data_IF_994814443894
#
_entry.id   IF_994814443894
#
_cell.length_a   1.000
_cell.length_b   1.000
_cell.length_c   1.000
_cell.angle_alpha   90.00
_cell.angle_beta   90.00
_cell.angle_gamma   90.00
#
_symmetry.space_group_name_H-M   'P 1'
#
loop_
_entity.id
_entity.type
_entity.pdbx_description
1 polymer ?
#
# COMPACT_ATOMS: atom_id res chain seq x y z
N UNK A 1 52.14 25.61 12.58
CA UNK A 1 50.53 25.01 13.33
C UNK A 1 49.94 24.58 11.93
N UNK A 2 49.54 23.26 11.66
CA UNK A 2 48.66 22.75 10.76
C UNK A 2 47.90 22.13 10.96
N UNK A 3 46.82 22.50 10.35
CA UNK A 3 45.33 22.41 10.88
C UNK A 3 44.38 20.64 9.54
N UNK A 4 44.33 20.15 10.37
CA UNK A 4 44.07 18.72 9.76
C UNK A 4 42.76 19.05 8.84
N UNK A 5 43.39 18.21 7.39
CA UNK A 5 42.44 18.24 6.27
C UNK A 5 41.08 17.33 6.96
N UNK A 6 39.85 17.82 6.66
CA UNK A 6 38.42 17.42 6.78
C UNK A 6 38.22 16.02 6.04
N UNK A 7 38.68 15.16 6.65
CA UNK A 7 38.17 13.61 5.66
C UNK A 7 37.21 14.11 5.30
N UNK A 8 37.06 13.83 4.24
CA UNK A 8 35.63 14.37 3.06
C UNK A 8 35.15 12.59 2.81
N UNK A 9 34.21 12.59 3.68
CA UNK A 9 33.01 10.93 3.81
C UNK A 9 32.76 10.34 2.46
N UNK A 10 33.51 9.16 1.97
CA UNK A 10 33.34 8.61 0.88
C UNK A 10 31.57 8.80 0.06
N UNK A 11 31.24 9.16 -1.21
CA UNK A 11 30.27 8.97 -2.10
C UNK A 11 29.07 7.88 -0.95
N UNK A 12 29.68 6.88 -0.55
CA UNK A 12 28.96 5.71 -0.76
C UNK A 12 28.05 6.04 1.05
N UNK A 13 29.38 6.55 1.72
CA UNK A 13 28.73 6.70 3.12
C UNK A 13 27.98 7.84 3.03
N UNK A 14 28.38 9.14 2.38
CA UNK A 14 27.35 10.49 2.07
C UNK A 14 26.12 9.80 2.14
N UNK A 15 25.82 8.71 1.36
CA UNK A 15 24.08 8.43 0.90
C UNK A 15 23.70 7.56 1.77
N UNK A 16 24.64 6.89 2.29
CA UNK A 16 23.87 5.71 3.74
C UNK A 16 23.31 6.62 4.85
N UNK A 17 24.00 7.69 4.84
CA UNK A 17 23.75 8.51 6.42
C UNK A 17 22.46 9.76 5.45
N UNK A 18 22.27 9.89 4.43
CA UNK A 18 21.21 10.27 3.66
C UNK A 18 20.13 9.33 3.86
N UNK A 19 20.24 8.66 3.58
CA UNK A 19 19.13 7.37 3.82
C UNK A 19 19.01 7.20 4.63
N UNK A 20 19.52 6.94 6.09
CA UNK A 20 18.89 6.38 7.20
C UNK A 20 18.10 7.85 8.21
N UNK A 21 18.62 9.21 7.65
CA UNK A 21 17.83 10.07 7.96
C UNK A 21 16.44 10.37 7.36
N UNK A 22 16.48 10.05 6.45
CA UNK A 22 14.69 10.15 5.53
C UNK A 22 14.20 8.92 6.16
N UNK A 23 14.84 8.03 6.46
CA UNK A 23 14.02 6.76 7.15
C UNK A 23 13.63 6.93 8.89
N UNK A 24 14.42 7.96 9.25
CA UNK A 24 14.19 8.43 10.82
C UNK A 24 13.04 9.16 10.65
N UNK A 25 12.71 10.00 9.42
CA UNK A 25 11.50 11.26 9.07
C UNK A 25 10.58 10.24 9.23
N UNK A 26 10.50 9.49 8.23
CA UNK A 26 9.22 8.65 7.64
C UNK A 26 9.16 8.20 9.03
N UNK A 27 9.58 7.67 9.74
CA UNK A 27 9.19 6.89 11.01
C UNK A 27 8.76 7.37 11.85
N UNK A 28 9.36 8.68 12.51
CA UNK A 28 8.46 9.66 13.09
C UNK A 28 7.33 10.21 12.62
N UNK A 29 6.97 10.40 11.02
CA UNK A 29 6.10 10.85 10.39
C UNK A 29 4.82 9.50 10.60
N UNK A 30 5.34 8.20 10.66
CA UNK A 30 4.35 6.98 10.54
C UNK A 30 3.67 7.24 11.78
N UNK A 31 4.41 7.41 12.84
CA UNK A 31 4.45 6.99 14.45
C UNK A 31 3.32 8.32 14.54
N UNK A 32 3.60 9.63 14.28
CA UNK A 32 2.68 10.17 14.59
C UNK A 32 1.28 10.79 13.72
N UNK A 33 1.26 10.19 12.43
CA UNK A 33 -0.09 9.54 11.77
C UNK A 33 -0.85 8.30 12.63
N UNK A 34 0.01 7.17 13.47
CA UNK A 34 -0.50 6.26 13.99
C UNK A 34 -1.29 6.78 14.98
N UNK A 35 -0.77 7.84 16.01
CA UNK A 35 -0.90 8.14 17.03
C UNK A 35 -2.13 9.42 17.23
N UNK A 36 -1.55 10.01 16.78
CA UNK A 36 -2.55 11.42 16.62
C UNK A 36 -3.08 11.87 14.98
N UNK A 37 -3.03 11.44 14.36
CA UNK A 37 -3.49 11.33 12.94
C UNK A 37 -2.80 12.14 12.01
N UNK A 38 -3.64 12.80 10.91
CA UNK A 38 -3.01 13.69 9.74
C UNK A 38 -3.04 15.28 10.18
N UNK A 39 -3.85 15.85 11.19
CA UNK A 39 -4.23 16.62 11.22
C UNK A 39 -2.72 17.13 12.23
N UNK A 40 -2.04 16.44 12.98
CA UNK A 40 -0.90 16.31 13.68
C UNK A 40 0.73 16.88 13.05
N UNK A 41 0.14 16.21 11.76
CA UNK A 41 1.55 16.24 11.05
C UNK A 41 2.03 17.75 10.99
N UNK A 42 3.18 18.00 11.07
CA UNK A 42 4.01 19.15 10.62
C UNK A 42 5.42 18.99 10.50
N UNK A 43 6.14 19.50 9.40
CA UNK A 43 7.27 19.86 9.65
C UNK A 43 8.26 19.60 11.12
N UNK A 44 7.71 20.32 11.71
CA UNK A 44 7.83 20.71 13.12
C UNK A 44 7.75 19.32 14.18
N UNK A 45 6.67 18.93 13.83
CA UNK A 45 6.12 17.96 15.25
C UNK A 45 7.14 16.56 14.66
N UNK A 46 7.32 16.30 13.62
CA UNK A 46 8.21 15.63 12.61
C UNK A 46 9.74 15.68 13.28
N UNK A 47 9.78 16.67 13.03
CA UNK A 47 11.85 16.71 13.01
C UNK A 47 11.58 16.82 14.80
N UNK A 48 11.09 17.21 15.70
CA UNK A 48 10.75 17.03 16.96
C UNK A 48 10.84 15.53 17.52
N UNK A 49 10.15 15.01 16.71
CA UNK A 49 10.01 13.48 17.01
C UNK A 49 11.25 12.80 16.52
N UNK A 50 11.69 12.83 15.45
CA UNK A 50 12.79 12.62 14.45
C UNK A 50 14.30 12.96 15.41
N UNK A 51 13.95 13.71 16.26
CA UNK A 51 15.43 14.59 16.41
C UNK A 51 16.16 15.03 15.96
N UNK A 52 15.80 15.50 14.53
CA UNK A 52 16.44 16.13 13.86
C UNK A 52 16.39 17.73 13.47
N UNK A 53 16.68 18.40 13.40
CA UNK A 53 16.82 19.86 13.04
C UNK A 53 15.77 19.87 12.04
N UNK A 54 14.56 20.98 11.84
CA UNK A 54 13.62 21.44 11.08
C UNK A 54 14.11 21.38 9.48
N UNK A 55 15.29 22.44 9.47
CA UNK A 55 16.17 22.55 8.22
C UNK A 55 16.41 21.22 7.56
N UNK A 56 17.36 19.78 8.29
CA UNK A 56 17.10 19.48 8.29
C UNK A 56 15.86 18.26 7.08
N UNK A 57 14.66 18.32 7.54
CA UNK A 57 13.30 17.59 7.20
C UNK A 57 12.95 18.28 6.05
N UNK A 58 13.18 19.47 5.90
CA UNK A 58 12.99 20.42 4.51
C UNK A 58 13.54 20.60 3.46
N UNK A 59 15.05 20.04 4.19
CA UNK A 59 15.99 19.69 3.32
C UNK A 59 15.86 18.54 1.84
N UNK A 60 14.87 17.42 2.82
CA UNK A 60 14.31 16.29 1.84
C UNK A 60 13.11 16.36 1.69
N UNK A 61 12.13 16.91 2.00
CA UNK A 61 11.01 17.34 1.81
C UNK A 61 10.66 18.61 2.22
N UNK A 62 9.36 18.94 0.91
CA UNK A 62 9.42 20.14 0.65
C UNK A 62 8.32 20.74 1.61
N UNK A 63 7.92 20.14 2.13
CA UNK A 63 6.37 20.17 3.21
C UNK A 63 5.85 18.61 3.62
N UNK A 64 4.58 18.86 4.72
CA UNK A 64 3.81 18.14 4.57
C UNK A 64 3.25 17.17 3.57
N UNK A 65 2.91 17.95 2.79
CA UNK A 65 2.75 17.27 1.02
C UNK A 65 4.01 16.22 1.06
N UNK A 66 4.82 16.63 0.66
CA UNK A 66 6.04 15.57 0.57
C UNK A 66 6.12 14.67 1.30
N UNK A 67 6.15 14.63 2.85
CA UNK A 67 5.80 13.51 3.82
C UNK A 67 4.99 12.35 3.56
N UNK A 68 3.64 13.16 3.07
CA UNK A 68 2.56 11.88 2.78
C UNK A 68 2.81 11.59 1.17
N UNK A 69 3.09 11.73 0.71
CA UNK A 69 3.30 10.85 -0.93
C UNK A 69 4.59 9.74 -0.85
N UNK A 70 5.64 10.40 -0.10
CA UNK A 70 7.00 9.20 0.77
C UNK A 70 5.80 8.20 1.82
N UNK A 71 4.91 8.67 2.30
CA UNK A 71 4.03 7.28 3.06
C UNK A 71 3.83 6.73 2.46
N UNK A 72 3.08 7.43 1.29
CA UNK A 72 1.75 6.43 0.70
C UNK A 72 2.09 5.75 -0.75
N UNK A 73 3.49 5.96 -1.09
CA UNK A 73 4.72 5.36 -1.98
C UNK A 73 4.98 4.10 -1.39
N UNK A 74 5.68 4.37 0.41
CA UNK A 74 5.41 3.00 0.89
C UNK A 74 4.19 1.92 0.98
N UNK A 75 3.17 2.89 1.49
CA UNK A 75 2.50 1.84 1.37
C UNK A 75 2.44 1.21 0.37
N UNK A 76 2.00 2.28 -0.03
CA UNK A 76 1.99 1.04 -1.64
C UNK A 76 2.81 -0.25 -2.64
N UNK A 77 4.35 -0.02 -2.03
CA UNK A 77 5.09 -1.00 -2.44
C UNK A 77 5.09 -1.90 -1.66
N UNK A 78 4.41 -2.07 0.11
CA UNK A 78 3.83 -2.61 0.85
C UNK A 78 2.69 -3.57 0.32
N UNK A 79 1.74 -3.23 -0.41
CA UNK A 79 0.66 -3.70 -0.96
C UNK A 79 1.23 -4.57 -2.15
N UNK A 80 1.92 -3.58 -3.06
CA UNK A 80 2.69 -4.84 -4.03
C UNK A 80 3.66 -6.25 -3.96
N UNK A 81 4.33 -5.55 -2.59
CA UNK A 81 4.80 -7.16 -2.05
C UNK A 81 3.95 -7.91 -1.88
N UNK A 82 3.54 -7.50 -1.01
CA UNK A 82 2.31 -8.89 -0.55
C UNK A 82 1.35 -9.42 -1.57
N UNK A 83 1.21 -8.70 -2.72
CA UNK A 83 0.37 -9.23 -3.92
C UNK A 83 1.09 -10.23 -4.97
N UNK A 84 2.47 -9.83 -5.01
CA UNK A 84 3.32 -10.62 -5.47
C UNK A 84 4.37 -11.84 -4.83
N UNK A 85 3.85 -11.63 -3.11
CA UNK A 85 4.27 -12.98 -2.82
C UNK A 85 4.27 -14.33 -3.19
N UNK A 86 4.82 -15.58 -3.23
CA UNK A 86 4.30 -16.48 -4.21
C UNK A 86 2.91 -17.51 -3.11
N UNK A 87 1.99 -17.98 -4.35
CA UNK A 87 1.28 -18.80 -3.82
C UNK A 87 1.00 -19.99 -4.25
N UNK A 88 0.85 -20.53 -2.88
CA UNK A 88 0.91 -22.75 -3.56
C UNK A 88 -0.40 -23.33 -4.16
N UNK A 89 0.04 -22.87 -5.96
CA UNK A 89 -1.13 -23.42 -6.92
C UNK A 89 -1.52 -24.64 -6.45
N UNK A 90 -0.99 -26.07 -6.01
CA UNK A 90 -1.45 -26.82 -5.79
C UNK A 90 -2.44 -26.63 -4.86
N UNK A 91 -2.83 -25.76 -3.58
CA UNK A 91 -3.45 -26.14 -3.04
C UNK A 91 -5.24 -25.03 -3.58
N UNK A 92 -5.05 -24.43 -4.30
CA UNK A 92 -6.37 -23.78 -4.82
C UNK A 92 -7.14 -24.34 -5.66
N UNK A 93 -8.12 -24.65 -5.65
CA UNK A 93 -9.10 -25.44 -6.21
C UNK A 93 -10.27 -24.40 -6.81
N UNK A 94 -10.21 -23.00 -7.06
CA UNK A 94 -10.83 -21.98 -7.61
C UNK A 94 -10.35 -20.47 -7.15
N UNK A 95 -10.99 -19.59 -8.32
CA UNK A 95 -10.20 -18.13 -8.42
C UNK A 95 -10.40 -17.62 -6.95
N UNK A 96 -11.70 -17.82 -6.75
CA UNK A 96 -12.09 -17.56 -5.04
C UNK A 96 -11.14 -17.93 -4.16
N UNK A 97 -10.51 -19.32 -4.05
CA UNK A 97 -9.14 -19.49 -3.19
C UNK A 97 -8.06 -18.31 -3.56
N UNK A 98 -7.62 -17.84 -4.23
CA UNK A 98 -6.55 -17.19 -4.97
C UNK A 98 -7.33 -15.75 -4.37
N UNK A 99 -8.20 -15.34 -4.65
CA UNK A 99 -8.67 -14.00 -4.49
C UNK A 99 -8.92 -13.51 -3.05
N UNK A 100 -9.03 -14.64 -2.23
CA UNK A 100 -9.04 -14.62 -0.39
C UNK A 100 -7.99 -14.40 -0.25
N UNK A 101 -6.94 -15.47 -0.37
CA UNK A 101 -5.30 -15.08 0.11
C UNK A 101 -4.83 -13.69 -0.46
N UNK A 102 -5.21 -12.90 -1.65
CA UNK A 102 -5.11 -11.55 -1.69
C UNK A 102 -5.39 -10.86 -0.90
N UNK A 103 -6.56 -10.53 -0.76
CA UNK A 103 -7.35 -10.14 -0.40
C UNK A 103 -6.79 -9.92 1.18
N UNK A 104 -6.68 -11.17 2.05
CA UNK A 104 -6.21 -11.14 3.05
C UNK A 104 -4.89 -10.97 3.65
N UNK A 105 -3.97 -10.62 2.01
CA UNK A 105 -1.99 -10.23 2.81
C UNK A 105 -2.72 -8.47 2.36
N UNK A 106 -3.65 -7.98 1.49
CA UNK A 106 -3.71 -6.57 1.94
C UNK A 106 -4.59 -6.12 3.40
N UNK A 107 -5.89 -7.08 3.52
CA UNK A 107 -5.92 -6.82 5.49
C UNK A 107 -5.33 -7.03 6.48
N UNK A 108 -3.96 -7.60 5.97
CA UNK A 108 -3.28 -8.08 6.72
C UNK A 108 -2.25 -6.29 7.43
N UNK A 109 -1.89 -5.57 6.17
CA UNK A 109 -1.38 -4.30 5.59
C UNK A 109 -2.18 -3.18 6.59
N UNK A 110 -3.72 -3.30 6.12
CA UNK A 110 -4.26 -2.70 7.27
C UNK A 110 -4.20 -2.36 8.57
N UNK A 111 -4.01 -3.77 9.03
CA UNK A 111 -4.04 -4.48 10.48
C UNK A 111 -2.79 -4.07 11.48
N UNK A 112 -1.64 -4.16 10.56
CA UNK A 112 -0.27 -3.80 10.93
C UNK A 112 0.10 -2.73 11.23
N UNK A 113 -0.50 -1.43 10.06
CA UNK A 113 0.40 -0.71 9.34
C UNK A 113 -0.99 1.07 9.98
N UNK A 114 -0.82 1.51 10.93
CA UNK A 114 -2.09 2.20 11.00
C UNK A 114 -1.99 3.65 10.12
N UNK A 115 -0.84 3.91 9.26
CA UNK A 115 -0.14 4.70 8.16
C UNK A 115 -1.06 4.39 7.41
N UNK A 116 -1.33 3.23 6.92
CA UNK A 116 -2.16 2.63 5.53
C UNK A 116 -3.25 2.99 5.92
N UNK A 117 -4.02 2.90 6.75
CA UNK A 117 -5.26 3.16 7.45
C UNK A 117 -5.05 4.94 7.18
N UNK A 118 -4.99 5.19 7.79
CA UNK A 118 -5.33 6.82 7.99
C UNK A 118 -4.79 7.54 6.28
N UNK A 119 -3.69 7.00 5.67
CA UNK A 119 -3.37 7.32 4.12
C UNK A 119 -4.40 7.06 3.10
N UNK A 120 -4.47 5.43 3.01
CA UNK A 120 -5.76 4.99 2.27
C UNK A 120 -7.38 5.01 2.74
N UNK A 121 -7.54 4.64 3.79
CA UNK A 121 -8.99 4.11 3.92
C UNK A 121 -9.88 5.27 4.57
N UNK A 122 -8.89 6.64 5.37
CA UNK A 122 -9.76 7.78 5.82
C UNK A 122 -9.77 8.69 5.10
N UNK A 123 -9.86 8.55 3.53
CA UNK A 123 -10.53 9.81 2.29
C UNK A 123 -9.96 10.84 3.05
N UNK A 124 -8.95 11.35 3.00
CA UNK A 124 -8.12 12.56 3.52
C UNK A 124 -8.02 13.34 1.66
N UNK A 125 -8.98 14.90 2.02
CA UNK A 125 -9.52 15.11 0.21
C UNK A 125 -8.07 16.34 -0.04
N UNK A 126 -6.90 15.60 0.33
CA UNK A 126 -5.56 15.93 -0.09
C UNK A 126 -5.36 15.46 -1.53
N UNK A 127 -5.17 16.79 -2.46
CA UNK A 127 -5.22 16.13 -3.91
C UNK A 127 -4.21 15.26 -4.37
N UNK A 128 -2.83 15.65 -3.39
CA UNK A 128 -1.64 14.87 -4.11
C UNK A 128 -1.71 13.10 -3.55
N UNK A 129 -2.21 13.13 -2.43
CA UNK A 129 -2.70 11.13 -1.83
C UNK A 129 -3.42 11.28 -3.08
N UNK A 130 -4.79 11.84 -3.41
CA UNK A 130 -5.39 10.90 -4.32
C UNK A 130 -4.74 11.21 -5.73
N UNK A 131 -4.23 11.42 -6.50
CA UNK A 131 -3.97 11.19 -7.38
C UNK A 131 -2.99 10.34 -7.40
N UNK A 132 -1.82 10.28 -6.46
CA UNK A 132 -0.94 8.88 -6.03
C UNK A 132 -2.04 7.82 -5.84
N UNK A 133 -3.00 7.95 -5.41
CA UNK A 133 -3.69 6.48 -4.86
C UNK A 133 -4.02 5.96 -6.26
N UNK A 134 -4.82 6.93 -7.06
CA UNK A 134 -5.32 6.41 -8.43
C UNK A 134 -4.15 5.68 -9.87
N UNK A 135 -2.79 6.35 -9.55
CA UNK A 135 -1.74 5.92 -10.32
C UNK A 135 -1.59 4.28 -9.67
N UNK A 136 -1.60 4.34 -8.19
CA UNK A 136 -1.07 2.77 -7.59
C UNK A 136 -2.70 1.57 -7.78
N UNK A 137 -3.85 2.33 -7.72
CA UNK A 137 -4.70 1.22 -8.08
C UNK A 137 -4.97 0.98 -9.12
N UNK A 138 -4.27 1.72 -10.16
CA UNK A 138 -4.27 1.21 -11.79
C UNK A 138 -3.57 0.07 -11.79
N UNK A 139 -1.60 0.03 -10.96
CA UNK A 139 -1.15 -0.66 -10.44
C UNK A 139 -1.00 -2.00 -10.33
N UNK A 140 -2.00 -1.76 -8.80
CA UNK A 140 -2.53 -2.61 -8.54
C UNK A 140 -3.23 -3.89 -8.74
N UNK A 141 -4.33 -2.84 -9.53
CA UNK A 141 -5.19 -3.77 -10.77
C UNK A 141 -4.51 -4.55 -11.82
N UNK A 142 -3.92 -4.30 -12.49
CA UNK A 142 -2.62 -4.78 -13.50
C UNK A 142 -2.12 -6.13 -12.62
N UNK A 143 -1.57 -5.86 -11.39
CA UNK A 143 -0.78 -7.02 -10.82
C UNK A 143 -1.84 -8.04 -10.18
N UNK A 144 -3.56 -7.37 -9.69
CA UNK A 144 -4.37 -8.88 -9.77
C UNK A 144 -4.39 -9.31 -10.90
N UNK A 145 -4.56 -9.04 -11.53
CA UNK A 145 -5.04 -9.22 -12.93
C UNK A 145 -3.99 -10.27 -13.53
N UNK A 146 -2.57 -9.99 -13.33
CA UNK A 146 -1.76 -10.44 -13.95
C UNK A 146 -1.43 -12.38 -12.78
N UNK A 147 -1.91 -11.95 -11.50
CA UNK A 147 -1.66 -12.54 -10.47
C UNK A 147 -3.16 -14.00 -10.53
N UNK A 148 -3.80 -13.73 -11.17
CA UNK A 148 -4.63 -14.61 -11.64
C UNK A 148 -4.83 -14.83 -12.63
N UNK A 149 -4.70 -14.59 -13.44
CA UNK A 149 -4.04 -15.19 -14.65
C UNK A 149 -3.18 -16.26 -15.04
N UNK A 150 -2.23 -16.26 -14.28
CA UNK A 150 -0.86 -17.28 -13.76
C UNK A 150 -1.28 -18.42 -13.48
N UNK A 151 -2.20 -18.60 -12.69
CA UNK A 151 -3.26 -19.90 -12.36
C UNK A 151 -4.08 -20.20 -12.68
N UNK A 152 -4.84 -18.94 -13.17
CA UNK A 152 -6.12 -19.62 -14.11
C UNK A 152 -6.41 -18.93 -15.72
N UNK A 153 -7.16 -19.29 -16.47
CA UNK A 153 -7.61 -19.05 -17.25
C UNK A 153 -8.96 -17.91 -17.37
N UNK A 154 -8.35 -16.32 -17.41
CA UNK A 154 -9.53 -15.25 -17.14
C UNK A 154 -10.42 -15.86 -18.58
N UNK A 155 -11.57 -14.87 -18.63
CA UNK A 155 -12.58 -14.45 -19.64
C UNK A 155 -11.87 -13.21 -20.19
N UNK A 156 -12.56 -13.01 -21.35
CA UNK A 156 -12.21 -11.32 -21.96
C UNK A 156 -12.94 -10.42 -20.82
N UNK A 157 -12.37 -9.44 -20.12
CA UNK A 157 -13.24 -8.46 -19.31
C UNK A 157 -13.05 -7.38 -20.30
N UNK A 158 -14.40 -6.31 -19.99
CA UNK A 158 -14.68 -4.88 -20.65
C UNK A 158 -13.42 -4.00 -20.89
N UNK A 159 -13.24 -3.28 -21.54
CA UNK A 159 -11.70 -2.28 -21.89
C UNK A 159 -12.18 -1.02 -21.67
N UNK A 160 -13.26 -0.93 -21.21
CA UNK A 160 -13.90 0.63 -20.45
C UNK A 160 -14.19 0.59 -19.03
N UNK A 161 -13.89 -0.67 -18.11
CA UNK A 161 -14.24 -0.89 -16.85
C UNK A 161 -12.96 -1.56 -16.27
N UNK A 162 -12.24 -0.75 -15.28
CA UNK A 162 -10.99 -1.52 -14.42
C UNK A 162 -11.65 -2.38 -13.37
N UNK A 163 -11.89 -3.76 -13.63
CA UNK A 163 -12.87 -4.70 -13.04
C UNK A 163 -12.40 -4.92 -11.80
N UNK A 164 -10.52 -5.04 -11.59
CA UNK A 164 -10.28 -4.96 -10.21
C UNK A 164 -9.85 -4.01 -9.85
N UNK A 165 -9.83 -2.68 -9.86
CA UNK A 165 -9.69 -1.62 -9.30
C UNK A 165 -10.89 -1.40 -8.59
N UNK A 166 -12.13 -1.38 -9.31
CA UNK A 166 -13.32 -1.35 -8.41
C UNK A 166 -13.73 -2.26 -7.56
N UNK A 167 -13.22 -3.59 -7.66
CA UNK A 167 -13.29 -4.52 -6.64
C UNK A 167 -12.28 -4.63 -5.31
N UNK A 168 -11.24 -3.97 -5.59
CA UNK A 168 -10.40 -3.19 -4.39
C UNK A 168 -10.79 -2.16 -3.69
N UNK A 169 -11.64 -1.20 -4.50
CA UNK A 169 -12.14 0.08 -3.88
C UNK A 169 -13.82 -0.17 -3.21
N UNK A 170 -14.08 -1.05 -3.32
CA UNK A 170 -15.40 -1.56 -3.09
C UNK A 170 -15.30 -2.32 -1.48
N UNK A 171 -14.46 -3.13 -1.35
CA UNK A 171 -13.63 -4.17 -0.18
C UNK A 171 -13.50 -2.63 0.61
N UNK A 172 -12.46 -1.88 0.16
CA UNK A 172 -11.58 -0.94 0.45
C UNK A 172 -13.07 0.12 1.68
N UNK A 173 -13.52 0.30 0.90
CA UNK A 173 -15.12 1.43 1.29
C UNK A 173 -15.62 0.45 2.22
N UNK A 174 -15.62 -0.45 2.55
CA UNK A 174 -16.01 -1.44 4.09
C UNK A 174 -15.24 -1.06 5.11
N UNK A 175 -13.92 -1.32 4.72
CA UNK A 175 -12.97 -1.39 5.54
C UNK A 175 -13.09 0.12 6.49
N UNK A 176 -13.30 1.38 5.34
CA UNK A 176 -13.15 2.45 5.77
C UNK A 176 -14.33 3.36 6.78
N UNK A 177 -15.18 1.94 6.55
CA UNK A 177 -17.22 2.39 7.03
C UNK A 177 -16.52 1.51 8.65
N UNK A 178 -15.90 0.32 8.61
CA UNK A 178 -15.46 0.10 10.21
C UNK A 178 -14.28 0.71 10.90
N UNK A 179 -13.98 1.86 10.59
CA UNK A 179 -12.48 2.65 11.03
C UNK A 179 -13.41 3.38 11.54
N UNK A 180 -14.67 3.72 10.73
CA UNK A 180 -15.28 5.27 11.05
C UNK A 180 -16.33 4.78 12.22
N UNK A 181 -16.90 3.36 12.48
CA UNK A 181 -17.92 3.06 13.22
C UNK A 181 -17.20 2.58 14.58
N UNK A 182 -15.75 1.87 14.56
CA UNK A 182 -15.22 1.33 15.75
C UNK A 182 -13.78 1.38 16.01
N UNK A 183 -13.17 2.66 15.26
CA UNK A 183 -11.96 2.79 15.09
C UNK A 183 -10.67 1.66 14.70
N UNK A 184 -11.48 0.60 14.06
CA UNK A 184 -10.74 -0.81 13.63
C UNK A 184 -11.38 -1.45 12.52
N UNK A 185 -10.52 -2.27 11.77
CA UNK A 185 -11.59 -3.33 10.94
C UNK A 185 -11.81 -4.56 12.25
N UNK A 186 -12.88 -4.02 12.52
CA UNK A 186 -13.71 -5.55 13.09
C UNK A 186 -13.42 -7.00 12.40
N UNK A 187 -13.53 -8.20 12.73
CA UNK A 187 -13.48 -9.43 12.01
C UNK A 187 -14.91 -9.64 11.38
N UNK A 188 -16.10 -8.94 11.38
CA UNK A 188 -17.27 -9.36 10.92
C UNK A 188 -17.32 -8.43 9.62
N UNK A 189 -16.70 -7.25 9.90
CA UNK A 189 -16.52 -5.92 8.55
C UNK A 189 -15.23 -6.39 7.46
N UNK A 190 -14.29 -7.04 8.16
CA UNK A 190 -13.39 -7.55 7.12
C UNK A 190 -13.72 -8.91 6.43
N UNK A 191 -14.73 -9.20 7.00
CA UNK A 191 -16.00 -10.52 5.89
C UNK A 191 -16.01 -10.20 5.18
N UNK A 192 -17.38 -8.86 5.54
CA UNK A 192 -18.02 -8.18 4.76
C UNK A 192 -17.28 -7.37 3.18
N UNK A 193 -16.32 -7.06 3.72
CA UNK A 193 -14.92 -6.57 2.60
C UNK A 193 -14.87 -7.56 1.79
N UNK A 194 -14.61 -8.66 2.21
CA UNK A 194 -14.28 -9.59 1.61
C UNK A 194 -14.92 -10.17 0.50
N UNK A 195 -16.63 -10.42 1.08
CA UNK A 195 -17.16 -10.61 0.07
C UNK A 195 -18.16 -9.85 -0.91
N UNK A 196 -18.13 -8.43 -0.39
CA UNK A 196 -17.85 -7.43 -1.48
C UNK A 196 -17.17 -7.65 -2.60
N UNK A 197 -15.93 -7.52 -2.42
CA UNK A 197 -14.83 -8.10 -3.67
C UNK A 197 -14.90 -9.15 -3.82
N UNK A 198 -15.42 -10.30 -3.58
CA UNK A 198 -15.70 -11.40 -4.61
C UNK A 198 -16.67 -11.51 -4.87
N UNK A 199 -18.05 -10.80 -4.33
CA UNK A 199 -19.21 -10.64 -5.37
C UNK A 199 -18.98 -9.77 -6.62
N UNK A 200 -18.61 -8.47 -5.90
CA UNK A 200 -18.14 -7.83 -7.66
C UNK A 200 -17.02 -8.33 -8.42
N UNK A 201 -16.14 -9.39 -8.69
CA UNK A 201 -15.44 -9.99 -9.34
C UNK A 201 -16.59 -11.19 -10.02
N UNK A 202 -17.31 -12.18 -9.08
CA UNK A 202 -18.43 -12.68 -9.43
C UNK A 202 -19.07 -12.59 -10.82
N UNK A 203 -19.11 -10.83 -11.02
CA UNK A 203 -20.34 -10.67 -11.77
C UNK A 203 -19.63 -10.58 -13.22
N UNK A 204 -18.13 -10.89 -13.16
CA UNK A 204 -17.20 -11.00 -14.54
C UNK A 204 -16.91 -12.35 -14.94
N UNK A 205 -16.30 -12.95 -14.03
CA UNK A 205 -15.82 -14.19 -13.62
C UNK A 205 -16.64 -15.18 -12.96
N UNK A 206 -16.98 -16.73 -14.35
CA UNK A 206 -17.58 -17.58 -14.03
C UNK A 206 -17.01 -18.28 -12.67
N UNK A 207 -18.07 -18.92 -12.28
CA UNK A 207 -17.66 -19.49 -10.68
C UNK A 207 -16.92 -20.54 -10.63
N UNK A 208 -16.44 -21.52 -12.12
CA UNK A 208 -15.67 -22.08 -12.34
C UNK A 208 -14.73 -21.47 -13.70
N UNK A 209 -13.12 -21.21 -13.37
CA UNK A 209 -11.92 -21.10 -14.08
C UNK A 209 -11.55 -21.93 -14.30
N UNK A 210 -10.82 -22.67 -15.88
CA UNK A 210 -9.75 -23.40 -16.13
C UNK A 210 -8.28 -22.61 -15.19
N UNK A 211 -8.10 -23.78 -14.29
CA UNK A 211 -6.98 -23.83 -13.39
C UNK A 211 -6.15 -24.36 -14.60
N UNK A 212 -5.09 -23.41 -14.97
CA UNK A 212 -3.50 -23.41 -15.31
C UNK A 212 -2.89 -25.13 -14.40
N UNK A 213 -2.06 -25.69 -15.62
CA UNK A 213 -1.71 -27.17 -15.16
C UNK A 213 -0.45 -26.62 -14.35
N UNK A 214 0.37 -25.31 -14.62
CA UNK A 214 1.51 -24.92 -13.78
C UNK A 214 1.23 -23.59 -13.80
N UNK A 215 1.69 -22.57 -13.28
CA UNK A 215 1.59 -21.21 -12.63
C UNK A 215 2.57 -20.46 -14.22
N UNK A 216 2.09 -19.78 -15.08
CA UNK A 216 2.87 -19.02 -15.88
C UNK A 216 4.14 -18.00 -14.83
N UNK A 217 5.04 -18.39 -15.24
CA UNK A 217 6.36 -17.65 -14.82
C UNK A 217 6.38 -16.02 -15.21
N UNK A 218 6.55 -15.56 -14.06
CA UNK A 218 6.78 -14.15 -14.37
C UNK A 218 7.77 -13.25 -15.24
N UNK A 219 8.19 -14.10 -15.93
CA UNK A 219 9.25 -13.41 -17.01
C UNK A 219 8.54 -12.58 -18.13
N UNK A 220 8.31 -11.02 -17.79
CA UNK A 220 9.06 -10.47 -18.93
C UNK A 220 8.98 -8.81 -17.91
#
# INVERSE_FOLDING_TARGET
>A
MTRPAASRATPRKARARSQGRIEAILDAARTLLATEGVASLSIYSVAERAHIPPSSVYHFFSGVPGLLEALTSDVHAAFRGCLQAPVEHAQLHGWHDLARVLEQRMLRIYNEDAAARQLILAQHGLTEVTQADRQHDLELSQLLHTVLSRHFELPALPDDVDVFTLAMELGDRVYARSIQLHGSITPRMAEEGMRVFEAYLALYLPPFLPKRTAPVSADH
#
